data_IF_389739811155
#
_entry.id   IF_389739811155
#
_cell.length_a   1.000
_cell.length_b   1.000
_cell.length_c   1.000
_cell.angle_alpha   90.00
_cell.angle_beta   90.00
_cell.angle_gamma   90.00
#
_symmetry.space_group_name_H-M   'P 1'
#
loop_
_entity.id
_entity.type
_entity.pdbx_description
1 polymer ?
#
# COMPACT_ATOMS: atom_id res chain seq x y z
N UNK A 1 -0.88 -33.61 34.63
CA UNK A 1 -0.83 -32.70 34.11
C UNK A 1 -1.20 -32.49 32.35
N UNK A 2 -2.55 -31.82 32.40
CA UNK A 2 -3.05 -31.35 31.36
C UNK A 2 -2.37 -31.18 30.24
N UNK A 3 -1.68 -31.67 29.21
CA UNK A 3 -0.98 -30.92 28.51
C UNK A 3 -1.53 -29.43 27.51
N UNK A 4 -0.64 -28.49 27.67
CA UNK A 4 -1.47 -27.13 27.43
C UNK A 4 -1.60 -27.22 25.84
N UNK A 5 -2.85 -27.42 25.21
CA UNK A 5 -3.13 -27.61 24.04
C UNK A 5 -3.24 -25.83 23.50
N UNK A 6 -1.97 -25.51 22.59
CA UNK A 6 -1.76 -24.27 21.70
C UNK A 6 -2.82 -24.12 20.91
N UNK A 7 -3.19 -22.64 20.82
CA UNK A 7 -4.58 -22.24 20.41
C UNK A 7 -3.52 -20.75 19.34
N UNK A 8 -4.25 -20.99 18.53
CA UNK A 8 -3.82 -19.78 16.81
C UNK A 8 -5.08 -19.61 16.40
N UNK A 9 -5.50 -18.51 16.13
CA UNK A 9 -7.05 -17.99 15.78
C UNK A 9 -6.36 -16.80 14.82
N UNK A 10 -7.25 -17.14 13.46
CA UNK A 10 -7.21 -15.85 12.34
C UNK A 10 -8.47 -15.42 12.98
N UNK A 11 -8.28 -13.63 13.18
CA UNK A 11 -9.84 -12.68 13.42
C UNK A 11 -10.56 -12.90 12.77
N UNK A 12 -9.57 -11.85 11.30
CA UNK A 12 -10.24 -11.61 10.36
C UNK A 12 -10.15 -11.90 8.96
N UNK A 13 -10.45 -12.07 7.74
CA UNK A 13 -9.60 -12.19 6.48
C UNK A 13 -11.50 -11.09 5.96
N UNK A 14 -10.78 -11.32 4.78
CA UNK A 14 -11.39 -10.09 3.80
C UNK A 14 -12.15 -11.72 2.72
N UNK A 15 -13.55 -12.06 2.65
CA UNK A 15 -13.03 -13.35 1.46
C UNK A 15 -13.41 -13.27 0.34
N UNK A 16 -13.51 -11.86 -0.09
CA UNK A 16 -13.63 -11.57 -1.65
C UNK A 16 -11.82 -11.69 -2.45
N UNK A 17 -10.90 -11.77 -0.98
CA UNK A 17 -9.79 -11.71 -1.67
C UNK A 17 -8.89 -12.64 -0.79
N UNK A 18 -9.31 -13.07 -0.14
CA UNK A 18 -8.78 -14.30 0.04
C UNK A 18 -9.70 -15.70 0.98
N UNK A 19 -10.06 -16.83 0.71
CA UNK A 19 -10.00 -17.80 1.24
C UNK A 19 -8.76 -18.04 2.36
N UNK A 20 -9.25 -18.41 4.20
CA UNK A 20 -8.08 -19.16 4.89
C UNK A 20 -7.16 -19.71 3.83
N UNK A 21 -6.13 -19.92 3.99
CA UNK A 21 -5.19 -21.06 3.18
C UNK A 21 -5.74 -22.41 3.26
N UNK A 22 -5.56 -22.89 2.44
CA UNK A 22 -5.50 -24.09 2.59
C UNK A 22 -4.88 -25.08 3.04
N UNK A 23 -4.86 -25.98 3.88
CA UNK A 23 -4.06 -26.85 4.49
C UNK A 23 -3.22 -25.88 5.63
N UNK A 24 -3.30 -25.01 6.13
CA UNK A 24 -2.42 -24.36 7.67
C UNK A 24 -3.43 -25.21 8.50
N UNK A 25 -4.61 -25.47 8.59
CA UNK A 25 -5.14 -26.14 9.68
C UNK A 25 -4.93 -27.34 9.90
N UNK A 26 -4.45 -28.14 9.10
CA UNK A 26 -3.96 -29.33 9.21
C UNK A 26 -2.85 -29.64 9.17
N UNK A 27 -1.71 -28.40 8.63
CA UNK A 27 -0.25 -28.09 9.25
C UNK A 27 -0.53 -28.14 11.00
N UNK A 28 -1.06 -26.86 11.26
CA UNK A 28 -0.85 -26.55 12.82
C UNK A 28 -1.64 -27.69 13.55
N UNK A 29 -2.37 -28.55 13.09
CA UNK A 29 -2.58 -29.54 14.17
C UNK A 29 -1.76 -30.96 14.03
N UNK A 30 -1.25 -31.09 12.95
CA UNK A 30 0.25 -31.90 12.64
C UNK A 30 1.06 -31.41 14.01
N UNK A 31 1.48 -30.24 14.29
CA UNK A 31 1.84 -30.02 15.59
C UNK A 31 1.07 -29.87 16.94
N UNK A 32 0.13 -30.27 16.94
CA UNK A 32 -1.11 -30.16 18.13
C UNK A 32 -1.33 -28.80 18.49
N UNK A 33 -1.43 -28.14 17.41
CA UNK A 33 -2.27 -26.82 17.71
C UNK A 33 -3.69 -26.67 16.82
N UNK A 34 -4.35 -26.19 17.99
CA UNK A 34 -5.62 -26.10 17.44
C UNK A 34 -5.80 -24.37 16.57
N UNK A 35 -6.45 -24.77 15.56
CA UNK A 35 -6.73 -23.67 14.66
C UNK A 35 -7.91 -23.11 15.16
N UNK A 36 -8.45 -21.89 14.65
CA UNK A 36 -9.45 -21.12 14.56
C UNK A 36 -9.87 -20.46 14.02
N UNK A 37 -11.00 -20.04 12.92
CA UNK A 37 -11.04 -19.35 12.15
C UNK A 37 -12.08 -18.53 12.47
N UNK A 38 -12.19 -17.22 12.18
CA UNK A 38 -13.36 -16.39 11.92
C UNK A 38 -13.36 -15.44 11.44
N UNK A 39 -14.45 -14.41 11.20
CA UNK A 39 -14.79 -13.05 10.71
C UNK A 39 -15.33 -12.29 11.93
N UNK A 40 -14.28 -11.41 12.90
CA UNK A 40 -14.62 -11.04 14.09
C UNK A 40 -14.75 -9.45 13.81
N UNK A 41 -15.59 -8.88 13.09
CA UNK A 41 -15.38 -7.51 12.76
C UNK A 41 -15.69 -5.91 13.48
N UNK A 42 -15.56 -6.92 14.53
CA UNK A 42 -15.49 -5.77 15.76
C UNK A 42 -14.40 -5.75 16.91
N UNK A 43 -13.77 -4.54 17.45
CA UNK A 43 -12.55 -4.77 18.74
C UNK A 43 -13.50 -5.69 19.44
N UNK A 44 -14.46 -5.76 19.94
CA UNK A 44 -14.97 -6.58 20.65
C UNK A 44 -14.94 -8.29 20.68
N UNK A 45 -15.97 -8.31 19.64
CA UNK A 45 -15.88 -10.06 18.79
C UNK A 45 -14.35 -10.52 18.49
N UNK A 46 -13.41 -9.68 18.28
CA UNK A 46 -11.86 -10.11 18.19
C UNK A 46 -11.32 -10.33 19.33
N UNK A 47 -11.33 -9.81 20.80
CA UNK A 47 -11.05 -9.93 21.66
C UNK A 47 -11.44 -11.05 22.61
N UNK A 48 -12.79 -11.50 21.98
CA UNK A 48 -13.93 -12.81 22.38
C UNK A 48 -13.11 -14.12 22.29
N UNK A 49 -13.11 -14.11 20.80
CA UNK A 49 -12.43 -15.13 19.95
C UNK A 49 -10.59 -15.36 20.29
N UNK A 50 -9.69 -14.33 20.49
CA UNK A 50 -8.73 -14.56 20.84
C UNK A 50 -8.00 -14.40 22.28
N UNK A 51 -8.36 -13.96 23.03
CA UNK A 51 -8.64 -14.05 24.34
C UNK A 51 -7.59 -15.01 25.00
N UNK A 52 -7.72 -16.12 24.86
CA UNK A 52 -7.08 -16.93 24.77
C UNK A 52 -6.29 -18.38 24.34
N UNK A 53 -6.09 -17.47 23.26
CA UNK A 53 -5.11 -17.94 22.08
C UNK A 53 -3.81 -17.60 21.97
N UNK A 54 -2.16 -18.31 22.20
CA UNK A 54 -1.40 -18.30 21.84
C UNK A 54 -0.74 -17.55 20.21
N UNK A 55 -1.04 -17.55 19.88
CA UNK A 55 -1.39 -16.66 18.17
C UNK A 55 -2.33 -16.18 17.37
N UNK A 56 -2.23 -14.74 17.29
CA UNK A 56 -3.48 -14.14 16.54
C UNK A 56 -3.23 -13.79 15.16
N UNK A 57 -4.18 -14.03 14.39
CA UNK A 57 -3.59 -13.66 12.91
C UNK A 57 -4.63 -12.68 12.27
N UNK A 58 -4.35 -11.74 11.48
CA UNK A 58 -5.19 -11.20 10.85
C UNK A 58 -4.63 -10.62 9.23
N UNK A 59 -6.00 -10.93 8.34
CA UNK A 59 -5.42 -10.67 7.06
C UNK A 59 -6.35 -9.72 6.21
N UNK A 60 -6.95 -9.02 7.10
CA UNK A 60 -8.09 -7.90 6.69
C UNK A 60 -7.50 -6.70 6.81
N UNK A 61 -7.65 -5.59 6.29
CA UNK A 61 -6.92 -4.23 6.81
C UNK A 61 -7.88 -3.58 7.98
N UNK A 62 -8.53 -3.99 8.79
CA UNK A 62 -9.31 -3.39 9.69
C UNK A 62 -8.40 -3.21 11.17
N UNK A 63 -8.90 -2.14 11.31
CA UNK A 63 -8.11 -1.89 12.67
C UNK A 63 -8.91 -2.94 13.89
N UNK A 64 -8.15 -3.86 13.59
CA UNK A 64 -9.16 -4.68 15.09
C UNK A 64 -7.64 -4.74 16.48
N UNK A 65 -6.69 -4.77 15.72
CA UNK A 65 -5.57 -4.89 17.08
C UNK A 65 -5.03 -3.59 17.29
N UNK A 66 -5.84 -3.15 17.89
CA UNK A 66 -5.29 -1.84 18.79
C UNK A 66 -4.42 -1.90 20.24
N UNK A 67 -4.16 -1.50 20.98
CA UNK A 67 -3.53 -1.29 22.39
C UNK A 67 -4.66 -1.67 22.84
N UNK A 68 -6.05 -1.28 23.19
CA UNK A 68 -6.99 -2.07 24.22
C UNK A 68 -7.71 -3.09 23.72
N UNK A 69 -7.76 -3.73 22.93
CA UNK A 69 -7.56 -5.09 22.34
C UNK A 69 -6.11 -5.92 22.42
N UNK A 70 -4.99 -5.46 22.25
CA UNK A 70 -4.03 -6.29 22.92
C UNK A 70 -3.59 -6.55 24.78
N UNK A 71 -3.90 -5.53 24.94
CA UNK A 71 -3.94 -5.40 26.27
C UNK A 71 -4.73 -6.67 27.46
N UNK A 72 -5.85 -6.82 26.19
CA UNK A 72 -7.13 -8.48 26.80
C UNK A 72 -6.31 -10.02 25.76
N UNK A 73 -5.33 -9.28 25.50
CA UNK A 73 -4.93 -10.80 25.04
C UNK A 73 -4.53 -11.54 26.03
N UNK A 74 -4.47 -11.91 26.86
CA UNK A 74 -4.50 -13.10 28.15
C UNK A 74 -2.94 -13.92 27.69
N UNK A 75 -2.58 -14.73 26.77
CA UNK A 75 -1.76 -15.75 26.74
C UNK A 75 -1.45 -15.38 24.84
N UNK A 76 -1.38 -14.41 24.35
CA UNK A 76 -1.12 -14.29 23.04
C UNK A 76 0.46 -14.17 23.20
N UNK A 77 1.23 -15.02 22.19
CA UNK A 77 2.57 -14.62 22.41
C UNK A 77 2.87 -14.07 20.86
N UNK A 78 2.38 -14.28 19.69
CA UNK A 78 2.33 -13.72 18.43
C UNK A 78 1.99 -13.03 18.01
N UNK A 79 1.48 -11.96 17.35
CA UNK A 79 0.72 -11.75 16.17
C UNK A 79 1.45 -11.81 14.76
N UNK A 80 0.71 -12.10 14.17
CA UNK A 80 0.82 -12.70 12.61
C UNK A 80 0.06 -11.55 11.39
N UNK A 81 0.49 -10.60 11.36
CA UNK A 81 -0.33 -10.09 10.00
C UNK A 81 -0.08 -10.38 8.92
N UNK A 82 -0.93 -11.05 7.88
CA UNK A 82 -0.81 -11.87 6.80
C UNK A 82 -0.99 -10.67 6.06
N UNK A 83 0.05 -9.99 5.46
CA UNK A 83 -0.06 -8.68 4.65
C UNK A 83 1.27 -8.39 4.74
N UNK A 84 1.86 -7.14 3.69
CA UNK A 84 3.06 -6.98 4.04
C UNK A 84 3.19 -5.40 5.18
N UNK A 85 1.62 -4.87 4.97
CA UNK A 85 2.00 -3.70 5.66
C UNK A 85 0.64 -4.14 7.14
N UNK A 86 1.33 -3.39 7.92
CA UNK A 86 1.53 -3.79 9.84
C UNK A 86 0.83 -2.72 10.42
N UNK A 87 0.25 -1.45 9.69
CA UNK A 87 -0.61 -0.26 10.57
C UNK A 87 -1.81 -0.45 11.03
N UNK A 88 -2.17 -1.23 11.06
CA UNK A 88 -3.54 -2.35 11.75
C UNK A 88 -3.35 -2.69 12.77
N UNK A 89 -1.76 -3.18 13.45
CA UNK A 89 -1.75 -3.41 14.16
C UNK A 89 -0.52 -2.77 15.61
N UNK A 90 -1.33 -2.41 16.33
CA UNK A 90 -0.57 -1.15 17.61
C UNK A 90 0.63 -2.96 18.04
N UNK A 91 1.97 -1.98 17.56
CA UNK A 91 3.36 -2.97 17.59
C UNK A 91 4.15 -2.23 18.96
N UNK A 92 3.75 -1.18 19.42
CA UNK A 92 3.54 -0.67 20.94
C UNK A 92 3.54 -1.26 21.86
N UNK A 93 1.90 -1.59 21.64
CA UNK A 93 1.11 -1.73 22.51
C UNK A 93 1.56 -3.60 22.67
N UNK A 94 1.92 -4.61 21.51
CA UNK A 94 2.68 -5.68 21.39
C UNK A 94 4.46 -5.46 22.07
N UNK A 95 4.79 -4.66 21.95
CA UNK A 95 6.02 -4.82 22.58
C UNK A 95 6.09 -4.72 24.21
N UNK A 96 5.41 -3.66 24.30
CA UNK A 96 5.45 -3.86 25.97
C UNK A 96 4.60 -5.01 26.61
N UNK A 97 3.96 -5.94 25.96
CA UNK A 97 2.79 -6.58 26.57
C UNK A 97 4.66 -8.24 25.95
N UNK A 98 5.10 -7.80 25.38
CA UNK A 98 6.40 -8.75 25.38
C UNK A 98 5.64 -9.92 24.36
N UNK A 99 4.67 -9.49 23.22
CA UNK A 99 4.44 -10.03 22.02
C UNK A 99 5.07 -9.94 20.80
N UNK A 100 5.51 -10.92 20.22
CA UNK A 100 6.18 -11.22 18.88
C UNK A 100 5.32 -10.36 17.62
N UNK A 101 5.25 -9.42 16.96
CA UNK A 101 4.58 -8.95 15.85
C UNK A 101 5.58 -9.62 14.51
N UNK A 102 4.64 -10.48 13.92
CA UNK A 102 5.37 -10.69 12.18
C UNK A 102 4.53 -10.49 11.48
N UNK A 103 4.94 -10.11 9.77
CA UNK A 103 4.39 -10.18 8.51
C UNK A 103 4.73 -10.80 7.49
N UNK A 104 4.06 -10.62 6.34
CA UNK A 104 4.33 -11.40 5.39
C UNK A 104 4.96 -10.51 4.18
N UNK A 105 6.39 -10.11 4.28
CA UNK A 105 6.39 -8.57 3.38
C UNK A 105 6.95 -8.68 1.95
N UNK A 106 6.98 -10.05 1.47
CA UNK A 106 7.87 -10.74 -0.07
C UNK A 106 6.53 -11.06 -0.30
N UNK A 107 5.22 -11.59 -0.21
CA UNK A 107 4.33 -12.52 -0.82
C UNK A 107 4.08 -11.44 -2.70
N UNK A 108 3.72 -10.37 -2.40
CA UNK A 108 3.02 -9.76 -3.09
C UNK A 108 4.15 -8.42 -3.90
N UNK A 109 5.17 -8.59 -3.91
CA UNK A 109 6.21 -7.61 -4.07
C UNK A 109 6.04 -7.75 -5.75
N UNK A 110 5.84 -8.54 -6.27
CA UNK A 110 5.80 -8.86 -7.66
C UNK A 110 4.61 -8.06 -8.38
N UNK A 111 3.02 -8.63 -7.28
CA UNK A 111 1.75 -8.31 -7.77
C UNK A 111 1.89 -6.54 -7.85
N UNK A 112 2.41 -6.26 -6.60
CA UNK A 112 1.83 -4.51 -6.50
C UNK A 112 2.96 -3.58 -7.45
N UNK A 113 4.56 -4.18 -7.67
CA UNK A 113 5.07 -3.51 -8.51
C UNK A 113 4.44 -3.52 -10.08
N UNK A 114 3.69 -4.48 -10.48
CA UNK A 114 3.26 -5.06 -11.73
C UNK A 114 1.61 -3.85 -11.87
N UNK A 115 0.88 -3.61 -10.52
CA UNK A 115 -0.11 -3.48 -10.28
C UNK A 115 0.36 -1.55 -10.51
N UNK A 116 1.37 -1.24 -10.05
CA UNK A 116 1.97 0.26 -9.80
C UNK A 116 1.94 0.72 -10.90
N UNK A 117 2.94 -0.24 -12.24
CA UNK A 117 3.47 -0.01 -13.83
C UNK A 117 1.99 -0.01 -14.60
N UNK A 118 1.14 -0.85 -14.32
CA UNK A 118 -0.62 -0.58 -14.91
C UNK A 118 -1.06 0.48 -14.65
N UNK A 119 -0.76 1.06 -13.69
CA UNK A 119 -1.93 2.52 -13.11
C UNK A 119 -0.92 3.59 -13.73
N UNK A 120 0.27 3.68 -13.89
CA UNK A 120 1.21 4.67 -14.84
C UNK A 120 0.66 4.35 -15.96
N UNK A 121 0.96 3.21 -16.67
CA UNK A 121 0.64 3.09 -18.01
C UNK A 121 -0.59 3.18 -18.46
N UNK A 122 -1.62 2.91 -17.64
CA UNK A 122 -2.90 3.47 -17.72
C UNK A 122 -2.90 4.96 -17.74
N UNK A 123 -2.55 5.65 -17.42
CA UNK A 123 -2.66 7.20 -16.69
C UNK A 123 -2.00 7.76 -18.18
N UNK A 124 -0.59 7.24 -18.57
CA UNK A 124 0.38 7.89 -19.61
C UNK A 124 -0.41 7.64 -21.19
N UNK A 125 -1.34 6.36 -21.15
CA UNK A 125 -1.66 6.52 -22.46
C UNK A 125 -3.43 6.74 -22.38
N UNK A 126 -4.26 6.72 -21.31
CA UNK A 126 -5.90 6.75 -21.24
C UNK A 126 -6.32 5.16 -21.52
N UNK A 127 -5.60 4.58 -21.49
CA UNK A 127 -6.33 3.09 -22.03
C UNK A 127 -7.93 2.94 -21.51
N UNK A 128 -8.29 2.98 -19.95
CA UNK A 128 -9.61 2.97 -19.62
C UNK A 128 -10.24 3.52 -20.66
N UNK A 129 -10.02 5.08 -20.36
CA UNK A 129 -10.72 6.36 -20.69
C UNK A 129 -10.70 5.65 -22.19
N UNK A 130 -10.24 5.79 -23.18
CA UNK A 130 -10.60 5.09 -24.86
C UNK A 130 -10.91 3.90 -24.73
N UNK A 131 -11.23 2.94 -23.89
CA UNK A 131 -12.05 1.60 -23.97
C UNK A 131 -13.54 2.27 -24.05
N UNK A 132 -13.48 3.31 -22.89
CA UNK A 132 -14.83 3.61 -22.26
C UNK A 132 -15.86 4.41 -23.27
N UNK A 133 -14.90 5.38 -24.19
CA UNK A 133 -15.32 6.02 -25.27
C UNK A 133 -15.64 5.36 -26.48
N UNK A 134 -14.96 3.86 -27.06
CA UNK A 134 -15.21 3.20 -27.54
C UNK A 134 -16.37 2.58 -27.56
N UNK A 135 -16.87 2.00 -26.43
CA UNK A 135 -17.90 0.94 -25.95
C UNK A 135 -19.36 2.15 -25.86
N UNK A 136 -19.11 3.59 -25.72
CA UNK A 136 -19.96 4.35 -25.44
C UNK A 136 -20.43 5.03 -27.29
N UNK A 137 -19.53 4.31 -28.48
CA UNK A 137 -19.71 4.75 -29.27
C UNK A 137 -18.97 6.14 -30.06
N UNK A 138 -18.66 6.65 -29.23
CA UNK A 138 -17.66 8.01 -29.61
C UNK A 138 -16.67 7.67 -29.63
N UNK A 139 -15.89 7.90 -31.39
CA UNK A 139 -14.77 8.08 -31.68
C UNK A 139 -13.94 9.45 -31.91
N UNK A 140 -13.59 9.66 -30.93
CA UNK A 140 -12.86 11.24 -31.12
C UNK A 140 -11.24 10.94 -30.85
N UNK A 141 -10.71 11.26 -31.78
CA UNK A 141 -9.06 11.20 -31.85
C UNK A 141 -7.98 12.50 -31.10
N UNK A 142 -9.18 13.34 -30.55
CA UNK A 142 -8.53 14.73 -30.27
C UNK A 142 -8.59 15.23 -29.13
N UNK A 143 -9.93 14.72 -28.28
CA UNK A 143 -10.76 15.07 -27.32
C UNK A 143 -9.84 14.38 -25.95
N UNK A 144 -9.10 13.48 -25.85
CA UNK A 144 -8.42 12.94 -25.30
C UNK A 144 -6.80 13.70 -24.88
N UNK A 145 -6.51 14.38 -23.60
CA UNK A 145 -5.19 14.99 -23.63
C UNK A 145 -4.11 14.36 -24.06
N UNK A 146 -3.31 14.63 -24.85
CA UNK A 146 -2.09 14.36 -25.49
C UNK A 146 -1.79 12.71 -24.44
N UNK A 147 -0.98 11.68 -25.18
CA UNK A 147 -0.42 10.69 -24.47
C UNK A 147 0.86 11.03 -24.50
N UNK A 148 1.46 10.57 -23.21
CA UNK A 148 2.82 10.84 -22.69
C UNK A 148 3.94 9.96 -23.27
N UNK A 149 4.94 10.49 -23.88
CA UNK A 149 5.98 9.09 -23.64
C UNK A 149 6.64 9.41 -22.75
N UNK A 150 6.81 8.14 -22.20
CA UNK A 150 7.69 7.79 -21.02
C UNK A 150 9.62 8.00 -21.41
N UNK A 151 9.85 7.85 -22.50
CA UNK A 151 11.48 7.80 -22.96
C UNK A 151 11.87 9.25 -22.65
N UNK A 152 12.75 9.44 -21.95
CA UNK A 152 13.43 10.49 -21.53
C UNK A 152 12.69 11.66 -20.60
N UNK A 153 11.88 10.90 -19.77
CA UNK A 153 11.17 10.97 -18.60
C UNK A 153 11.84 10.78 -17.01
N UNK A 154 11.69 11.48 -16.15
CA UNK A 154 12.33 11.04 -14.82
C UNK A 154 11.08 10.56 -13.79
N UNK A 155 11.21 9.39 -13.24
CA UNK A 155 10.82 8.35 -12.52
C UNK A 155 11.43 8.48 -11.12
N UNK A 156 10.26 9.19 -10.11
CA UNK A 156 10.98 9.54 -8.77
C UNK A 156 10.01 8.22 -7.85
N UNK A 157 10.81 7.68 -7.13
CA UNK A 157 10.00 6.64 -6.11
C UNK A 157 10.39 7.11 -4.42
N UNK A 158 8.81 7.70 -4.00
CA UNK A 158 9.10 7.75 -2.82
C UNK A 158 9.32 6.27 -1.43
N UNK A 159 10.24 6.32 -1.07
CA UNK A 159 10.84 5.44 -0.40
C UNK A 159 11.33 3.77 -1.71
N UNK A 160 12.59 3.33 -1.02
CA UNK A 160 13.05 2.89 -2.42
C UNK A 160 13.41 1.16 -1.82
N UNK A 161 11.91 0.22 -1.28
CA UNK A 161 12.20 -0.67 -0.51
C UNK A 161 11.94 -1.60 -1.81
N UNK A 162 11.49 -2.99 -1.14
CA UNK A 162 11.26 -4.30 -1.97
C UNK A 162 10.23 -3.79 -3.51
N UNK A 163 9.01 -2.89 -3.31
CA UNK A 163 8.32 -2.91 -4.12
C UNK A 163 8.68 -1.78 -5.11
N UNK A 164 9.31 -0.78 -4.83
CA UNK A 164 9.73 0.48 -5.73
C UNK A 164 11.19 -0.23 -6.81
N UNK A 165 11.89 -1.54 -5.70
CA UNK A 165 13.14 -1.75 -6.70
C UNK A 165 12.62 -2.51 -7.86
N UNK A 166 11.63 -3.56 -7.64
CA UNK A 166 10.74 -4.50 -8.59
C UNK A 166 10.43 -3.81 -9.55
N UNK A 167 9.57 -2.30 -9.34
CA UNK A 167 9.41 -1.75 -10.26
C UNK A 167 10.54 -0.62 -11.04
N UNK A 168 11.33 -0.64 -10.16
CA UNK A 168 12.28 -0.14 -11.20
C UNK A 168 13.28 -0.74 -11.98
N UNK A 169 13.01 -2.04 -11.62
CA UNK A 169 13.39 -3.14 -12.59
C UNK A 169 12.62 -2.96 -14.08
N UNK A 170 11.61 -3.10 -13.78
CA UNK A 170 9.93 -3.03 -15.17
C UNK A 170 10.36 -2.00 -15.89
N UNK A 171 11.05 -0.47 -15.57
CA UNK A 171 10.78 0.39 -15.94
C UNK A 171 11.86 0.85 -16.39
N UNK A 172 13.15 0.12 -16.30
CA UNK A 172 14.30 0.08 -17.07
C UNK A 172 14.12 0.58 -18.24
N UNK A 173 13.50 -0.42 -18.97
CA UNK A 173 13.32 -0.72 -20.84
C UNK A 173 12.78 0.44 -21.33
N UNK A 174 12.09 1.48 -20.07
CA UNK A 174 11.61 2.60 -20.85
C UNK A 174 12.31 3.76 -20.92
N UNK A 175 13.22 3.87 -20.89
CA UNK A 175 14.26 4.97 -20.78
C UNK A 175 13.82 6.17 -20.21
N UNK A 176 13.53 5.98 -19.32
CA UNK A 176 13.59 6.91 -17.87
C UNK A 176 14.39 7.36 -17.28
N UNK A 177 14.83 8.13 -16.45
CA UNK A 177 15.52 8.87 -15.68
C UNK A 177 15.25 8.24 -14.20
N UNK A 178 15.95 7.68 -13.02
CA UNK A 178 15.19 7.04 -11.81
C UNK A 178 15.64 7.75 -11.11
N UNK A 179 15.19 8.20 -9.85
CA UNK A 179 15.16 8.72 -8.42
C UNK A 179 14.92 8.45 -7.76
N UNK A 180 15.48 7.98 -6.64
CA UNK A 180 15.32 7.39 -5.47
C UNK A 180 15.21 8.13 -3.75
N UNK A 181 13.93 8.44 -3.18
CA UNK A 181 14.17 8.91 -1.95
C UNK A 181 14.01 7.68 -0.67
N UNK A 182 14.88 7.49 0.03
CA UNK A 182 14.67 6.56 0.99
C UNK A 182 15.71 7.04 1.75
N UNK A 183 15.13 8.03 3.65
CA UNK A 183 15.91 8.18 4.31
C UNK A 183 17.15 6.71 5.08
N UNK A 184 16.82 5.80 4.64
CA UNK A 184 17.56 4.48 5.44
C UNK A 184 18.35 3.49 4.36
N UNK A 185 18.23 3.82 3.14
CA UNK A 185 19.10 3.30 2.15
C UNK A 185 20.31 4.26 1.53
N UNK A 186 21.39 3.67 1.21
CA UNK A 186 22.88 4.40 0.77
C UNK A 186 22.28 4.53 -0.77
N UNK A 187 23.24 5.16 -1.44
CA UNK A 187 23.79 5.31 -3.00
C UNK A 187 23.78 4.44 -3.68
N UNK A 188 24.25 3.67 -3.01
CA UNK A 188 25.06 2.43 -3.71
C UNK A 188 24.06 1.60 -3.65
N UNK A 189 22.92 1.48 -3.14
CA UNK A 189 22.19 0.21 -2.73
C UNK A 189 20.88 0.75 -3.68
N UNK A 190 20.51 2.17 -4.10
CA UNK A 190 20.20 2.49 -5.00
C UNK A 190 20.25 2.33 -6.61
N UNK A 191 21.73 2.87 -6.74
CA UNK A 191 22.61 2.75 -7.74
C UNK A 191 22.70 1.27 -8.81
N UNK A 192 22.25 0.25 -7.91
CA UNK A 192 22.51 -0.81 -8.21
C UNK A 192 20.97 -1.52 -9.37
N UNK A 193 19.83 -0.94 -8.55
CA UNK A 193 18.68 -0.46 -9.73
C UNK A 193 18.72 0.43 -10.37
N UNK A 194 19.93 0.81 -10.85
CA UNK A 194 19.89 2.11 -11.85
C UNK A 194 18.98 3.82 -11.04
N UNK A 195 19.17 3.83 -9.81
CA UNK A 195 17.89 5.09 -9.47
C UNK A 195 19.46 5.60 -9.04
N UNK A 196 19.19 7.16 -8.97
CA UNK A 196 19.80 8.25 -8.52
C UNK A 196 19.75 8.74 -7.04
N UNK A 197 19.99 8.21 -5.60
CA UNK A 197 19.84 8.83 -4.90
C UNK A 197 19.24 10.11 -4.14
N UNK A 198 18.28 10.56 -3.93
CA UNK A 198 18.38 12.00 -3.88
C UNK A 198 17.21 12.51 -2.72
N UNK A 199 17.30 13.82 -1.91
CA UNK A 199 16.58 14.54 -0.99
C UNK A 199 15.12 14.28 -1.69
N UNK A 200 13.98 14.35 -0.58
CA UNK A 200 12.43 14.33 -1.49
C UNK A 200 12.20 15.50 -1.56
N UNK A 201 12.74 17.06 -1.54
CA UNK A 201 12.66 17.65 -2.28
C UNK A 201 12.90 17.70 -3.57
N UNK A 202 14.36 17.48 -4.04
CA UNK A 202 15.02 17.32 -5.28
C UNK A 202 14.29 16.14 -6.12
N UNK A 203 13.80 14.91 -5.71
CA UNK A 203 12.71 14.33 -6.47
C UNK A 203 11.56 14.65 -6.52
N UNK A 204 11.09 15.59 -5.88
CA UNK A 204 9.69 16.24 -6.47
C UNK A 204 9.86 16.94 -7.61
N UNK A 205 11.32 18.00 -7.25
CA UNK A 205 11.45 19.02 -8.66
C UNK A 205 11.33 18.61 -10.06
N UNK A 206 12.14 17.39 -9.74
CA UNK A 206 12.96 16.90 -11.05
C UNK A 206 12.15 15.54 -11.95
N UNK A 207 10.91 15.22 -10.77
CA UNK A 207 10.21 14.03 -11.40
C UNK A 207 9.15 14.04 -12.54
N UNK A 208 8.89 13.72 -13.61
CA UNK A 208 7.73 13.80 -14.26
C UNK A 208 6.69 13.11 -14.09
N UNK A 209 6.96 11.24 -13.05
CA UNK A 209 5.96 10.57 -12.39
C UNK A 209 6.76 9.77 -11.46
N UNK A 210 5.79 9.93 -10.64
CA UNK A 210 6.32 9.67 -8.78
C UNK A 210 5.31 8.61 -8.54
N UNK A 211 6.28 8.00 -7.92
CA UNK A 211 5.66 6.05 -7.38
C UNK A 211 5.89 6.06 -5.65
N UNK A 212 4.34 6.14 -4.70
CA UNK A 212 4.52 6.36 -3.74
C UNK A 212 4.68 4.83 -3.14
N UNK A 213 5.80 4.37 -2.40
CA UNK A 213 5.86 3.05 -1.67
C UNK A 213 6.70 2.97 -0.07
N UNK A 214 6.19 3.89 0.37
CA UNK A 214 6.60 3.96 2.09
C UNK A 214 5.76 3.74 2.83
N UNK A 215 5.90 3.11 4.01
CA UNK A 215 4.86 2.68 5.10
C UNK A 215 3.73 3.93 5.44
N UNK A 216 2.97 3.34 6.19
CA UNK A 216 1.91 4.74 6.70
C UNK A 216 2.85 4.88 8.38
N UNK A 217 3.17 5.96 8.40
CA UNK A 217 3.67 5.91 9.99
C UNK A 217 3.77 7.30 10.54
N UNK A 218 3.69 8.33 11.07
CA UNK A 218 3.58 9.60 11.92
C UNK A 218 4.42 10.31 11.04
N UNK A 219 5.37 9.58 10.76
CA UNK A 219 6.79 10.85 10.09
C UNK A 219 5.75 11.18 8.05
N UNK A 220 5.32 9.68 7.83
CA UNK A 220 4.76 9.87 6.34
C UNK A 220 3.42 9.98 6.43
N UNK A 221 2.33 10.19 7.19
CA UNK A 221 1.16 10.52 7.72
C UNK A 221 1.27 12.16 6.81
N UNK A 222 0.44 12.31 5.72
CA UNK A 222 0.51 13.70 4.53
C UNK A 222 1.88 14.20 4.25
N UNK A 223 2.73 12.84 4.20
CA UNK A 223 4.49 13.41 3.46
C UNK A 223 4.13 13.90 2.16
N UNK A 224 2.76 14.04 1.51
CA UNK A 224 2.63 14.40 0.11
C UNK A 224 1.47 15.36 0.09
N UNK A 225 1.60 16.87 0.89
CA UNK A 225 0.27 17.79 0.66
C UNK A 225 0.89 19.44 0.33
N UNK A 226 0.47 20.08 0.34
CA UNK A 226 0.32 21.74 -0.77
C UNK A 226 1.82 21.75 -0.69
N UNK A 227 2.32 21.87 0.15
CA UNK A 227 3.93 22.16 0.14
C UNK A 227 4.74 21.54 -1.02
N UNK A 228 4.52 19.99 -0.80
CA UNK A 228 5.13 18.88 -1.84
C UNK A 228 4.62 19.02 -3.21
N UNK A 229 3.05 18.95 -3.41
CA UNK A 229 2.79 19.25 -4.71
C UNK A 229 3.03 20.45 -5.12
N UNK A 230 3.38 21.98 -4.36
CA UNK A 230 3.99 22.68 -4.40
C UNK A 230 5.21 23.06 -5.53
N UNK A 231 5.84 21.90 -4.92
CA UNK A 231 7.31 21.62 -4.87
C UNK A 231 7.81 21.08 -6.73
N UNK A 232 6.22 20.30 -6.70
CA UNK A 232 6.43 19.52 -7.86
C UNK A 232 6.65 19.87 -9.25
N UNK A 233 6.71 19.27 -10.56
CA UNK A 233 6.63 19.86 -11.78
C UNK A 233 5.07 20.10 -12.07
N UNK A 234 5.02 21.34 -13.25
CA UNK A 234 4.01 21.56 -13.69
C UNK A 234 3.37 19.94 -14.62
N UNK A 235 2.00 19.16 -14.51
CA UNK A 235 1.75 18.30 -14.69
C UNK A 235 2.17 16.61 -14.57
N UNK A 236 2.67 16.75 -13.45
CA UNK A 236 3.28 15.70 -13.12
C UNK A 236 1.98 14.63 -12.54
N UNK A 237 2.56 12.97 -13.06
CA UNK A 237 1.57 12.14 -12.85
C UNK A 237 2.27 11.58 -11.34
N UNK A 238 1.22 11.06 -10.76
CA UNK A 238 1.30 10.50 -9.23
C UNK A 238 0.72 8.94 -9.05
N UNK A 239 1.37 7.97 -8.42
CA UNK A 239 1.02 6.45 -8.43
C UNK A 239 0.95 6.07 -6.71
N UNK A 240 -0.13 5.84 -6.07
CA UNK A 240 -0.02 5.27 -4.75
C UNK A 240 -0.17 3.83 -4.83
N UNK A 241 0.24 3.01 -4.41
CA UNK A 241 -0.10 1.43 -3.87
C UNK A 241 0.14 1.24 -2.57
N UNK A 242 0.91 1.98 -2.15
CA UNK A 242 0.81 2.13 -0.74
C UNK A 242 0.18 1.99 0.66
N UNK A 243 -0.70 3.42 0.98
CA UNK A 243 -1.49 3.75 1.60
C UNK A 243 -1.94 4.98 1.43
N UNK A 244 -3.39 5.15 1.92
CA UNK A 244 -4.03 6.39 1.12
C UNK A 244 -3.63 7.59 1.50
N UNK A 245 -3.67 7.72 3.60
CA UNK A 245 -3.12 8.40 4.24
C UNK A 245 -1.55 9.42 4.11
N UNK A 246 -1.00 8.75 3.07
CA UNK A 246 0.45 9.16 3.17
C UNK A 246 0.15 10.80 1.59
N UNK A 247 -0.62 10.32 1.19
CA UNK A 247 -0.90 11.67 0.57
C UNK A 247 -2.16 12.08 1.31
N UNK A 248 -1.89 13.50 1.50
CA UNK A 248 -3.20 14.45 2.01
C UNK A 248 -4.60 14.86 0.63
N UNK A 249 -5.32 13.86 0.59
CA UNK A 249 -6.33 13.87 -0.65
C UNK A 249 -6.98 15.36 -0.73
N UNK A 250 -7.05 16.08 0.42
CA UNK A 250 -7.84 17.43 0.23
C UNK A 250 -6.70 18.11 -1.36
N UNK A 251 -5.28 18.50 -0.55
CA UNK A 251 -4.14 18.97 -1.29
C UNK A 251 -4.12 18.03 -2.63
N UNK A 252 -4.34 17.33 -2.73
CA UNK A 252 -4.37 16.37 -4.16
C UNK A 252 -5.53 16.50 -5.10
N UNK A 253 -7.16 16.84 -5.00
CA UNK A 253 -7.80 17.34 -5.10
C UNK A 253 -7.39 18.93 -6.12
N UNK A 254 -6.89 20.03 -5.29
CA UNK A 254 -6.20 20.93 -5.70
C UNK A 254 -5.68 20.91 -6.26
N UNK A 255 -4.50 19.85 -6.24
CA UNK A 255 -3.36 20.16 -7.31
C UNK A 255 -3.85 19.11 -8.58
N UNK A 256 -4.67 18.63 -8.61
CA UNK A 256 -5.47 17.69 -9.92
C UNK A 256 -5.75 18.81 -10.53
N UNK A 257 -6.95 19.53 -9.99
CA UNK A 257 -7.99 20.87 -10.58
C UNK A 257 -7.27 22.13 -11.17
N UNK A 258 -6.24 22.56 -10.45
CA UNK A 258 -5.30 23.10 -10.61
C UNK A 258 -4.42 22.66 -12.29
N UNK A 259 -4.46 21.47 -12.23
CA UNK A 259 -3.66 20.60 -13.49
C UNK A 259 -2.16 20.53 -13.24
N UNK A 260 -1.64 20.97 -12.06
CA UNK A 260 -0.39 20.79 -11.06
C UNK A 260 0.07 19.34 -10.96
N UNK A 261 -0.89 18.33 -10.72
CA UNK A 261 -0.88 16.92 -10.56
C UNK A 261 -1.55 17.20 -11.89
N UNK A 262 -1.71 16.29 -12.88
CA UNK A 262 -1.56 15.68 -14.45
C UNK A 262 -3.11 14.83 -13.83
N UNK A 263 -2.61 13.84 -13.11
CA UNK A 263 -3.60 12.82 -13.10
C UNK A 263 -2.59 12.03 -11.86
N UNK A 264 -3.34 11.00 -11.42
CA UNK A 264 -3.40 10.09 -10.50
C UNK A 264 -3.48 8.04 -10.39
N UNK A 265 -3.08 7.33 -10.74
CA UNK A 265 -3.22 6.58 -10.65
C UNK A 265 -3.20 5.76 -8.97
N UNK A 266 -4.71 5.36 -8.20
CA UNK A 266 -4.61 5.50 -6.94
C UNK A 266 -4.91 3.80 -6.55
N UNK A 267 -4.51 3.46 -5.80
CA UNK A 267 -5.21 1.60 -5.47
C UNK A 267 -5.51 1.91 -4.16
N UNK A 268 -5.41 3.33 -3.33
CA UNK A 268 -5.64 3.26 -1.70
C UNK A 268 -6.07 4.68 -1.49
N UNK A 269 -7.25 4.80 -0.52
CA UNK A 269 -7.49 6.34 0.09
C UNK A 269 -7.65 6.52 1.46
N UNK A 270 -7.72 7.35 1.43
CA UNK A 270 -7.49 8.43 3.04
C UNK A 270 -9.01 7.52 4.02
N UNK A 271 -9.73 7.27 3.28
CA UNK A 271 -11.10 6.54 3.46
C UNK A 271 -11.88 5.60 2.52
N UNK A 272 -11.09 4.17 3.68
CA UNK A 272 -12.10 3.00 2.52
C UNK A 272 -12.74 1.84 2.62
N UNK A 273 -13.92 1.88 2.23
CA UNK A 273 -13.95 1.86 0.65
C UNK A 273 -14.16 3.93 0.46
N UNK A 274 -13.70 4.20 -0.71
CA UNK A 274 -13.63 5.32 -1.23
C UNK A 274 -15.20 5.99 -1.21
N UNK A 275 -15.98 6.89 -0.45
CA UNK A 275 -17.18 7.77 -0.14
C UNK A 275 -17.60 7.77 -1.85
N UNK A 276 -18.96 7.74 -1.82
CA UNK A 276 -19.68 8.16 -3.18
C UNK A 276 -19.93 9.82 -3.74
N UNK A 277 -19.39 10.46 -2.74
CA UNK A 277 -19.17 12.01 -2.57
C UNK A 277 -18.11 12.06 -2.73
N UNK A 278 -16.81 11.48 -2.75
CA UNK A 278 -15.63 12.02 -2.68
C UNK A 278 -15.34 12.69 -4.03
N UNK A 279 -14.34 13.47 -3.66
CA UNK A 279 -14.08 14.61 -5.08
C UNK A 279 -13.21 14.41 -6.07
N UNK A 280 -12.39 12.85 -5.99
CA UNK A 280 -11.52 12.24 -6.63
C UNK A 280 -12.28 11.52 -7.74
N UNK A 281 -13.48 11.25 -7.25
CA UNK A 281 -14.76 10.62 -8.53
C UNK A 281 -14.84 11.51 -9.66
N UNK A 282 -14.33 13.05 -9.08
CA UNK A 282 -14.93 14.16 -10.77
C UNK A 282 -13.84 13.96 -11.42
N UNK A 283 -12.36 13.06 -11.51
CA UNK A 283 -11.71 12.79 -12.56
C UNK A 283 -11.50 11.64 -13.18
N UNK A 284 -11.16 11.77 -14.17
CA UNK A 284 -11.29 10.60 -15.26
C UNK A 284 -9.75 9.72 -15.33
#
# INVERSE_FOLDING_TARGET
MTLHSFKATLIDYDEDLFAPPDGVGDDLARHGIKWIVGQHRTQQAAVEAARASDVVMIQSARQLLTGPVIEQLERCRCIVRLGTGYDNVDVAAATRRGILVCNTPTYCVDDVADHALALLMEGVRHIARQDRWIRDGRWDRTGARPARRTKGCTMGFVAFGRIARALAERVSGFGMTLLGYDPYLDAEAMARYGAEKVDLDELLKRADFISVHCPLTDQTHHLLSTREFGLMKQGVFLVNTSRGPIIDEVALVGALRSGKVWGAGLDVFEQEPLPLDSALREFD
#
